data_IF_592463041183
#
_entry.id   IF_592463041183
#
_cell.length_a   1.000
_cell.length_b   1.000
_cell.length_c   1.000
_cell.angle_alpha   90.00
_cell.angle_beta   90.00
_cell.angle_gamma   90.00
#
_symmetry.space_group_name_H-M   'P 1'
#
loop_
_entity.id
_entity.type
_entity.pdbx_description
1 polymer ?
#
# COMPACT_ATOMS: atom_id res chain seq x y z
N UNK A 1 9.44 22.17 -49.74
CA UNK A 1 8.09 22.28 -48.76
C UNK A 1 7.97 21.37 -47.80
N UNK A 2 8.28 21.06 -46.88
CA UNK A 2 7.45 19.77 -46.23
C UNK A 2 6.40 20.05 -45.75
N UNK A 3 5.36 19.39 -46.08
CA UNK A 3 3.79 19.43 -45.33
C UNK A 3 4.45 19.32 -43.88
N UNK A 4 3.86 20.20 -43.10
CA UNK A 4 3.35 19.72 -41.78
C UNK A 4 2.17 19.25 -41.89
N UNK A 5 1.63 17.79 -41.73
CA UNK A 5 0.55 17.20 -41.07
C UNK A 5 0.10 17.73 -40.14
N UNK A 6 -1.10 18.97 -39.73
CA UNK A 6 -1.55 19.07 -38.58
C UNK A 6 -2.27 18.06 -38.47
N UNK A 7 -1.89 17.51 -37.19
CA UNK A 7 -2.78 15.73 -36.46
C UNK A 7 -3.23 17.13 -35.78
N UNK A 8 -4.56 16.44 -35.45
CA UNK A 8 -5.91 16.80 -34.47
C UNK A 8 -5.23 17.09 -33.04
N UNK A 9 -5.35 18.00 -32.85
CA UNK A 9 -4.86 18.15 -31.02
C UNK A 9 -6.12 16.98 -30.41
N UNK A 10 -6.17 15.74 -30.18
CA UNK A 10 -7.33 15.31 -29.66
C UNK A 10 -7.07 15.52 -27.60
N UNK A 11 -7.52 16.49 -27.21
CA UNK A 11 -7.39 17.14 -25.69
C UNK A 11 -8.07 15.41 -25.24
N UNK A 12 -7.04 14.85 -24.82
CA UNK A 12 -7.19 13.92 -23.60
C UNK A 12 -7.29 14.24 -22.85
N UNK A 13 -7.98 13.71 -21.70
CA UNK A 13 -8.09 14.21 -19.98
C UNK A 13 -7.32 13.58 -19.52
N UNK A 14 -6.42 14.59 -18.61
CA UNK A 14 -5.21 13.78 -17.51
C UNK A 14 -5.38 12.90 -17.62
N UNK A 15 -6.50 12.00 -17.06
CA UNK A 15 -6.12 10.54 -17.01
C UNK A 15 -6.01 9.67 -17.43
N UNK A 16 -6.51 10.30 -18.83
CA UNK A 16 -6.31 9.58 -20.35
C UNK A 16 -4.61 9.57 -21.02
N UNK A 17 -3.93 10.50 -20.75
CA UNK A 17 -2.90 10.87 -21.24
C UNK A 17 -2.07 10.23 -20.14
N UNK A 18 -2.37 10.06 -19.03
CA UNK A 18 -1.63 9.01 -17.70
C UNK A 18 -1.72 7.62 -18.20
N UNK A 19 -2.74 7.32 -18.47
CA UNK A 19 -2.77 6.01 -18.97
C UNK A 19 -1.53 5.56 -20.28
N UNK A 20 -2.03 6.50 -21.47
CA UNK A 20 -1.24 6.52 -22.57
C UNK A 20 0.32 6.06 -22.31
N UNK A 21 0.79 7.23 -21.43
CA UNK A 21 2.33 7.30 -21.07
C UNK A 21 2.57 5.94 -20.20
N UNK A 22 1.85 5.57 -18.98
CA UNK A 22 2.30 4.35 -18.26
C UNK A 22 2.26 3.14 -19.31
N UNK A 23 1.80 2.95 -19.95
CA UNK A 23 1.16 1.68 -21.11
C UNK A 23 2.38 1.35 -21.95
N UNK A 24 3.43 3.22 -22.06
CA UNK A 24 4.88 2.85 -22.61
C UNK A 24 5.98 2.10 -21.96
N UNK A 25 5.76 2.00 -20.87
CA UNK A 25 6.66 1.49 -19.54
C UNK A 25 6.16 0.18 -19.64
N UNK A 26 6.99 -0.31 -19.97
CA UNK A 26 6.59 -1.80 -20.33
C UNK A 26 6.74 -3.10 -19.03
N UNK A 27 8.07 -2.35 -18.02
CA UNK A 27 8.12 -2.61 -17.00
C UNK A 27 7.04 -2.62 -15.95
N UNK A 28 6.88 -1.15 -16.05
CA UNK A 28 5.61 -0.60 -14.87
C UNK A 28 4.28 -1.59 -15.50
N UNK A 29 4.00 -1.66 -16.74
CA UNK A 29 2.59 -2.46 -17.36
C UNK A 29 2.80 -3.88 -16.59
N UNK A 30 3.86 -4.59 -16.85
CA UNK A 30 4.62 -5.88 -16.30
C UNK A 30 4.20 -6.36 -15.18
N UNK A 31 4.75 -4.67 -14.16
CA UNK A 31 4.39 -4.99 -12.71
C UNK A 31 2.75 -5.25 -12.57
N UNK A 32 2.41 -3.81 -13.15
CA UNK A 32 0.73 -3.81 -12.87
C UNK A 32 0.31 -5.48 -13.26
N UNK A 33 0.36 -6.11 -14.40
CA UNK A 33 -0.20 -7.39 -14.31
C UNK A 33 0.14 -8.38 -12.97
N UNK A 34 1.33 -8.49 -12.80
CA UNK A 34 2.00 -9.20 -11.50
C UNK A 34 0.66 -8.63 -10.41
N UNK A 35 0.58 -7.77 -9.88
CA UNK A 35 -0.17 -7.11 -9.01
C UNK A 35 -1.81 -7.47 -9.07
N UNK A 36 -2.43 -7.33 -10.09
CA UNK A 36 -2.96 -7.99 -10.79
C UNK A 36 -3.77 -8.97 -10.26
N UNK A 37 -2.53 -10.07 -10.93
CA UNK A 37 -3.02 -11.32 -10.35
C UNK A 37 -2.63 -11.61 -8.89
N UNK A 38 -1.86 -11.32 -8.17
CA UNK A 38 -1.92 -11.09 -6.75
C UNK A 38 -2.93 -10.76 -6.18
N UNK A 39 -3.69 -9.54 -6.51
CA UNK A 39 -5.30 -9.51 -5.81
C UNK A 39 -6.38 -10.31 -6.34
N UNK A 40 -6.43 -11.21 -7.82
CA UNK A 40 -6.97 -11.93 -8.48
C UNK A 40 -6.93 -13.17 -7.05
N UNK A 41 -5.85 -13.67 -7.00
CA UNK A 41 -5.48 -14.28 -6.17
C UNK A 41 -5.83 -14.25 -4.72
N UNK A 42 -5.82 -13.12 -4.25
CA UNK A 42 -6.55 -12.59 -2.79
C UNK A 42 -7.50 -12.66 -2.63
N UNK A 43 -8.80 -12.21 -4.07
CA UNK A 43 -10.27 -12.41 -3.73
C UNK A 43 -10.51 -13.82 -4.15
N UNK A 44 -9.29 -14.70 -5.12
CA UNK A 44 -10.11 -15.93 -5.34
C UNK A 44 -10.14 -16.46 -3.75
N UNK A 45 -9.20 -16.62 -2.81
CA UNK A 45 -8.88 -17.08 -1.71
C UNK A 45 -10.56 -17.04 -0.77
N UNK A 46 -10.69 -15.38 -0.78
CA UNK A 46 -11.95 -15.51 0.01
C UNK A 46 -13.35 -16.21 -0.25
N UNK A 47 -13.30 -16.03 -1.58
CA UNK A 47 -14.11 -16.90 -2.48
C UNK A 47 -14.53 -18.14 -2.24
N UNK A 48 -13.28 -19.01 -2.48
CA UNK A 48 -13.02 -20.14 -2.02
C UNK A 48 -13.41 -20.83 -0.86
N UNK A 49 -13.39 -20.03 0.19
CA UNK A 49 -13.47 -20.13 1.88
C UNK A 49 -15.17 -19.48 2.12
N UNK A 50 -15.50 -18.64 1.15
CA UNK A 50 -17.17 -18.18 1.62
C UNK A 50 -17.88 -19.38 0.74
N UNK A 51 -17.67 -19.84 0.15
CA UNK A 51 -18.16 -21.41 -0.57
C UNK A 51 -18.23 -22.30 -0.26
N UNK A 52 -16.78 -22.50 0.17
CA UNK A 52 -16.74 -23.72 1.44
C UNK A 52 -16.66 -23.80 2.58
N UNK A 53 -17.29 -22.34 3.28
CA UNK A 53 -18.30 -22.16 5.03
C UNK A 53 -16.35 -22.51 5.51
N UNK A 54 -15.06 -21.75 5.22
CA UNK A 54 -13.91 -21.85 5.50
C UNK A 54 -13.11 -23.37 5.61
N UNK A 55 -14.18 -24.37 4.77
CA UNK A 55 -13.50 -25.90 5.11
C UNK A 55 -12.34 -26.12 4.03
N UNK A 56 -12.47 -25.70 3.15
CA UNK A 56 -10.69 -25.88 3.27
C UNK A 56 -9.54 -25.09 3.60
N UNK A 57 -9.59 -23.80 4.02
CA UNK A 57 -9.06 -23.06 4.73
C UNK A 57 -8.68 -23.64 6.02
N UNK A 58 -9.65 -24.63 6.77
CA UNK A 58 -9.22 -24.89 7.77
C UNK A 58 -8.53 -26.41 7.66
N UNK A 59 -9.20 -27.11 6.61
CA UNK A 59 -8.47 -28.73 6.27
C UNK A 59 -7.23 -28.35 5.70
N UNK A 60 -6.52 -27.46 4.80
CA UNK A 60 -5.35 -27.70 3.98
C UNK A 60 -4.41 -26.40 4.60
N UNK A 61 -5.02 -25.01 4.72
CA UNK A 61 -4.41 -24.27 5.49
C UNK A 61 -3.72 -23.84 6.84
N UNK A 62 -4.75 -24.48 7.71
CA UNK A 62 -4.10 -24.30 9.09
C UNK A 62 -4.05 -25.57 9.87
N UNK A 63 -4.26 -26.52 9.34
CA UNK A 63 -4.19 -27.87 10.03
C UNK A 63 -2.90 -28.44 10.21
N UNK A 64 -2.63 -28.85 11.29
CA UNK A 64 -1.39 -29.14 11.55
C UNK A 64 -1.24 -30.68 11.67
N UNK A 65 0.19 -31.26 10.75
CA UNK A 65 0.87 -32.54 10.66
C UNK A 65 2.07 -32.23 10.99
N UNK A 66 2.38 -33.02 12.77
CA UNK A 66 3.64 -32.46 13.02
C UNK A 66 4.58 -33.92 12.60
N UNK A 67 3.99 -34.70 11.80
CA UNK A 67 4.99 -35.61 11.55
C UNK A 67 5.80 -35.33 10.14
N UNK A 68 5.02 -34.57 9.23
CA UNK A 68 5.69 -33.71 8.05
C UNK A 68 6.13 -32.69 8.79
N UNK A 69 6.37 -31.40 9.74
CA UNK A 69 7.21 -30.62 10.15
C UNK A 69 8.34 -30.66 9.05
N UNK A 70 8.51 -29.45 8.73
CA UNK A 70 10.02 -29.21 8.25
C UNK A 70 10.35 -29.59 6.68
N UNK A 71 9.14 -30.53 6.44
CA UNK A 71 9.66 -31.37 5.16
C UNK A 71 10.32 -29.96 3.92
N UNK A 72 11.31 -30.80 3.45
CA UNK A 72 12.12 -30.00 2.52
C UNK A 72 10.77 -29.79 0.96
N UNK A 73 11.04 -28.91 -0.05
CA UNK A 73 9.86 -28.99 -1.37
C UNK A 73 10.23 -29.97 -1.92
N UNK A 74 9.11 -30.77 -2.45
CA UNK A 74 9.06 -31.86 -2.63
C UNK A 74 7.84 -31.86 -3.94
N UNK A 75 7.13 -32.77 -4.59
CA UNK A 75 6.48 -32.94 -6.14
C UNK A 75 4.86 -32.92 -5.13
N UNK A 76 4.58 -32.98 -3.64
CA UNK A 76 3.70 -32.93 -3.44
C UNK A 76 3.59 -31.65 -2.35
N UNK A 77 4.50 -31.24 -2.05
CA UNK A 77 4.68 -29.83 -1.20
C UNK A 77 5.91 -29.18 -1.65
N UNK A 78 4.90 -28.13 -3.31
CA UNK A 78 6.11 -27.73 -3.64
C UNK A 78 6.69 -26.25 -2.72
N UNK A 79 6.17 -25.76 -2.25
CA UNK A 79 7.56 -25.08 -1.34
C UNK A 79 7.86 -26.04 0.05
N UNK A 80 7.42 -27.06 0.51
CA UNK A 80 7.99 -27.56 1.76
C UNK A 80 6.64 -27.30 2.55
N UNK A 81 6.83 -27.86 3.34
CA UNK A 81 6.50 -27.40 4.97
C UNK A 81 6.65 -26.81 6.21
N UNK A 82 5.94 -26.26 6.84
CA UNK A 82 6.31 -25.33 7.93
C UNK A 82 6.97 -26.29 8.95
N UNK A 83 6.95 -25.30 10.50
CA UNK A 83 7.19 -25.55 11.93
C UNK A 83 6.49 -26.52 12.10
N UNK A 84 5.10 -26.62 11.83
CA UNK A 84 3.72 -27.03 12.46
C UNK A 84 3.09 -28.28 11.40
N UNK A 85 4.15 -28.61 10.36
CA UNK A 85 3.61 -29.65 9.15
C UNK A 85 2.42 -29.00 8.42
N UNK A 86 2.54 -27.08 8.25
CA UNK A 86 1.10 -26.75 7.04
C UNK A 86 1.91 -26.53 6.00
N UNK A 87 1.34 -26.94 4.31
CA UNK A 87 2.11 -26.23 3.63
C UNK A 87 2.29 -24.84 2.86
N UNK A 88 3.78 -24.46 2.86
CA UNK A 88 4.07 -23.04 2.78
C UNK A 88 3.01 -22.28 1.10
N UNK A 89 2.90 -23.49 0.38
CA UNK A 89 2.70 -22.58 -0.88
C UNK A 89 1.12 -21.96 -0.83
N UNK A 90 0.26 -22.54 -0.30
CA UNK A 90 -1.57 -22.55 0.18
C UNK A 90 -0.97 -21.59 1.19
N UNK A 91 -0.30 -21.79 2.30
CA UNK A 91 0.05 -20.69 3.22
C UNK A 91 0.66 -19.16 2.87
N UNK A 92 0.97 -19.21 1.77
CA UNK A 92 1.41 -17.81 0.92
C UNK A 92 0.48 -17.62 -0.04
N UNK A 93 -0.29 -18.28 -0.55
CA UNK A 93 -1.62 -17.79 -1.23
C UNK A 93 -2.67 -17.06 -0.48
N UNK A 94 -2.86 -18.20 0.42
CA UNK A 94 -3.83 -17.41 1.81
C UNK A 94 -3.53 -16.35 2.44
N UNK A 95 -1.75 -15.99 2.10
CA UNK A 95 -1.34 -15.11 3.15
C UNK A 95 -1.53 -13.65 2.13
N UNK A 96 -1.69 -13.83 0.87
CA UNK A 96 -1.85 -12.92 0.45
C UNK A 96 -2.65 -11.74 0.61
N UNK A 97 -3.78 -12.12 0.88
CA UNK A 97 -5.26 -11.43 1.75
C UNK A 97 -4.71 -10.81 3.12
N UNK A 98 -4.45 -11.25 3.37
CA UNK A 98 -3.71 -10.48 4.75
C UNK A 98 -2.61 -9.52 4.38
N UNK A 99 -1.79 -9.75 3.92
CA UNK A 99 -0.91 -8.93 3.55
C UNK A 99 -0.93 -7.93 2.58
N UNK A 100 -1.54 -7.92 1.47
CA UNK A 100 -2.03 -6.81 0.58
C UNK A 100 -3.20 -6.22 1.04
N UNK A 101 -4.59 -6.75 1.59
CA UNK A 101 -5.17 -5.89 2.29
C UNK A 101 -5.41 -5.02 3.48
N UNK A 102 -4.05 -5.37 4.43
CA UNK A 102 -3.37 -4.46 5.42
C UNK A 102 -3.04 -3.40 5.14
N UNK A 103 -1.63 -3.70 3.90
CA UNK A 103 -1.00 -2.52 3.67
C UNK A 103 -2.44 -1.62 2.98
N UNK A 104 -3.40 -1.87 1.57
CA UNK A 104 -3.83 -1.49 1.31
C UNK A 104 -4.51 -0.46 2.30
N UNK A 105 -5.86 -1.24 3.03
CA UNK A 105 -6.61 -0.26 4.32
C UNK A 105 -5.69 0.56 5.01
N UNK A 106 -4.58 0.15 5.40
CA UNK A 106 -3.58 1.12 6.54
C UNK A 106 -3.22 2.71 5.53
N UNK A 107 -2.83 2.60 3.80
CA UNK A 107 -2.27 3.56 2.98
C UNK A 107 -3.80 4.17 2.94
N UNK A 108 -4.96 3.73 2.67
CA UNK A 108 -6.17 4.41 2.68
C UNK A 108 -6.65 5.37 3.90
N UNK A 109 -6.33 4.65 5.20
CA UNK A 109 -6.84 5.52 6.65
C UNK A 109 -5.60 6.31 6.16
N UNK A 110 -4.12 6.16 6.06
CA UNK A 110 -3.53 7.21 6.46
C UNK A 110 -3.23 8.20 5.15
N UNK A 111 -4.01 7.76 3.67
CA UNK A 111 -4.16 9.29 3.26
C UNK A 111 -5.50 9.77 2.79
N UNK A 112 -6.66 9.38 3.43
CA UNK A 112 -7.96 10.02 3.67
C UNK A 112 -7.59 10.70 5.34
N UNK A 113 -6.62 10.24 6.19
CA UNK A 113 -6.80 11.35 7.36
C UNK A 113 -5.63 12.52 6.80
N UNK A 114 -4.42 12.18 6.40
CA UNK A 114 -3.45 12.83 5.80
C UNK A 114 -3.90 13.97 4.66
N UNK A 115 -4.82 13.54 3.76
CA UNK A 115 -5.74 14.06 2.85
C UNK A 115 -6.28 15.53 3.46
N UNK A 116 -7.39 14.72 4.37
CA UNK A 116 -8.19 15.79 5.32
C UNK A 116 -7.19 17.13 6.28
N UNK A 117 -6.36 16.15 6.63
CA UNK A 117 -5.03 17.54 7.94
C UNK A 117 -4.36 18.52 6.59
N UNK A 118 -3.92 17.90 5.81
CA UNK A 118 -3.02 18.52 4.37
C UNK A 118 -3.93 19.15 3.63
N UNK A 119 -4.98 18.94 3.57
CA UNK A 119 -5.63 20.15 2.45
C UNK A 119 -6.28 21.25 3.44
N UNK A 120 -6.41 20.69 4.68
CA UNK A 120 -7.15 22.17 5.70
C UNK A 120 -6.00 23.18 5.71
N UNK A 121 -4.60 22.68 6.60
CA UNK A 121 -3.39 23.14 6.35
C UNK A 121 -2.79 23.72 5.05
N UNK A 122 -2.84 23.37 4.02
CA UNK A 122 -2.46 24.21 3.01
C UNK A 122 -3.43 25.31 2.68
N UNK A 123 -4.38 25.13 2.73
CA UNK A 123 -5.69 26.15 2.42
C UNK A 123 -5.79 27.10 3.76
N UNK A 124 -6.16 27.12 5.03
CA UNK A 124 -6.08 27.82 5.81
C UNK A 124 -4.66 27.87 7.07
N UNK A 125 -4.02 29.03 6.50
CA UNK A 125 -2.63 29.68 7.44
C UNK A 125 -2.59 29.44 8.75
N UNK A 126 -3.58 29.64 9.12
CA UNK A 126 -3.66 29.93 10.79
C UNK A 126 -3.81 27.95 11.40
N UNK A 127 -4.62 27.57 10.66
CA UNK A 127 -4.52 25.73 11.00
C UNK A 127 -3.53 25.09 10.13
N UNK A 128 -2.59 25.92 9.14
CA UNK A 128 -1.29 25.37 9.31
C UNK A 128 -0.18 25.09 10.06
N UNK A 129 0.02 26.15 11.10
CA UNK A 129 0.99 26.40 11.84
C UNK A 129 0.52 25.52 12.94
N UNK A 130 -0.66 25.27 13.45
CA UNK A 130 -1.11 24.41 14.65
C UNK A 130 -0.85 22.73 13.99
N UNK A 131 -1.55 22.27 12.59
CA UNK A 131 -1.55 20.94 12.45
C UNK A 131 -0.14 20.55 11.84
N UNK A 132 0.41 21.24 11.17
CA UNK A 132 1.54 20.64 10.89
C UNK A 132 2.66 20.95 11.93
N UNK A 133 2.68 21.37 12.82
CA UNK A 133 3.19 21.45 14.44
C UNK A 133 3.40 19.52 14.78
N UNK A 134 2.16 19.64 14.95
CA UNK A 134 1.34 18.20 15.86
C UNK A 134 1.99 17.15 14.81
N UNK A 135 2.41 17.42 13.32
CA UNK A 135 2.98 16.46 12.16
C UNK A 135 4.06 15.91 12.41
N UNK A 136 4.70 17.41 12.58
CA UNK A 136 6.29 17.19 12.84
C UNK A 136 6.65 16.63 14.41
N UNK A 137 5.77 16.63 16.02
CA UNK A 137 5.69 15.77 16.21
C UNK A 137 5.91 14.31 16.39
N UNK A 138 5.03 13.97 15.53
CA UNK A 138 4.91 12.37 14.83
C UNK A 138 6.07 11.96 13.85
N UNK A 139 6.19 12.72 13.24
CA UNK A 139 7.28 12.74 12.28
C UNK A 139 9.35 13.05 13.29
N UNK A 140 9.60 13.38 13.95
CA UNK A 140 10.46 13.28 15.44
C UNK A 140 10.83 11.78 15.22
N UNK A 141 9.24 10.97 15.58
CA UNK A 141 9.54 9.63 15.85
C UNK A 141 9.54 8.86 14.94
N UNK A 142 10.95 7.80 14.74
CA UNK A 142 10.74 7.26 13.49
C UNK A 142 9.04 6.50 13.49
N UNK A 143 8.97 5.92 11.65
CA UNK A 143 7.31 5.89 11.93
C UNK A 143 7.51 4.09 12.35
N UNK A 144 8.04 3.37 12.40
CA UNK A 144 8.71 2.11 13.15
C UNK A 144 7.94 2.02 14.39
N UNK A 145 8.80 2.54 15.23
CA UNK A 145 8.86 2.90 16.58
C UNK A 145 7.04 3.38 16.81
N UNK A 146 6.89 4.67 16.38
CA UNK A 146 5.55 4.62 17.05
C UNK A 146 4.29 3.39 16.06
N UNK A 147 4.38 3.17 15.39
CA UNK A 147 3.39 1.83 15.15
C UNK A 147 3.70 1.07 16.21
N UNK A 148 4.63 0.52 17.08
CA UNK A 148 4.82 -0.40 18.08
C UNK A 148 4.48 -0.02 18.82
N UNK A 149 5.10 1.01 19.23
CA UNK A 149 4.34 2.11 20.36
C UNK A 149 2.50 2.40 20.58
N UNK A 150 2.11 2.32 19.22
CA UNK A 150 0.34 2.03 19.61
C UNK A 150 -0.07 0.76 19.57
N UNK A 151 0.59 -0.55 18.74
CA UNK A 151 0.27 -1.71 18.74
C UNK A 151 0.59 -2.34 20.29
N UNK A 152 1.79 -1.73 20.91
CA UNK A 152 1.87 -2.12 22.39
C UNK A 152 0.79 -1.73 23.68
N UNK A 153 0.27 -0.65 23.19
CA UNK A 153 -0.98 0.38 23.66
C UNK A 153 -2.46 -0.62 23.71
N UNK A 154 -2.29 -0.87 22.34
CA UNK A 154 -3.92 -1.34 21.94
C UNK A 154 -3.96 -2.73 22.16
N UNK A 155 -2.89 -3.62 21.88
CA UNK A 155 -2.71 -5.50 21.46
C UNK A 155 -2.61 -5.22 20.63
N UNK A 156 -1.57 -7.13 20.24
CA UNK A 156 -1.77 -7.49 18.94
C UNK A 156 -3.06 -7.73 18.45
N UNK A 157 -3.52 -6.86 17.12
CA UNK A 157 -4.98 -7.69 16.30
C UNK A 157 -4.46 -6.92 14.95
N UNK A 158 -5.16 -7.23 14.03
CA UNK A 158 -5.23 -7.18 12.62
C UNK A 158 -5.96 -5.48 12.66
N UNK A 159 -6.46 -5.11 12.80
CA UNK A 159 -7.30 -3.69 13.35
C UNK A 159 -6.40 -3.23 14.00
N UNK A 160 -5.97 -3.40 14.79
CA UNK A 160 -4.53 -2.32 15.61
C UNK A 160 -3.36 -2.43 14.70
N UNK A 161 -2.99 -3.35 14.13
CA UNK A 161 -1.75 -3.23 13.74
C UNK A 161 -2.19 -2.06 11.89
N UNK A 162 -3.63 -2.34 11.73
CA UNK A 162 -3.52 -1.59 10.40
C UNK A 162 -3.61 -0.01 10.63
N UNK A 163 -4.51 0.34 12.21
CA UNK A 163 -4.56 1.86 12.56
C UNK A 163 -3.15 2.43 12.98
N UNK A 164 -2.30 1.48 13.79
CA UNK A 164 -1.20 1.64 14.01
C UNK A 164 -0.27 2.42 12.90
N UNK A 165 -0.22 1.53 11.42
CA UNK A 165 0.72 2.22 10.21
C UNK A 165 -0.19 3.34 9.75
N UNK A 166 -1.51 2.91 9.88
CA UNK A 166 -2.43 4.27 8.98
C UNK A 166 -2.10 5.85 9.82
N UNK A 167 -1.86 5.60 11.61
CA UNK A 167 -1.71 6.85 12.13
C UNK A 167 -0.08 7.13 11.56
N UNK A 168 0.78 6.40 11.73
CA UNK A 168 2.26 6.22 11.87
C UNK A 168 2.44 7.09 10.41
N UNK A 169 1.99 6.64 9.08
CA UNK A 169 1.97 7.15 7.67
C UNK A 169 1.38 8.57 7.70
N UNK A 170 0.30 8.91 8.42
CA UNK A 170 -0.54 10.01 7.90
C UNK A 170 0.20 11.29 7.95
N UNK A 171 1.09 11.60 8.86
CA UNK A 171 1.60 12.56 8.29
C UNK A 171 2.32 13.23 7.33
N UNK A 172 3.28 12.10 6.72
CA UNK A 172 3.94 11.63 5.29
C UNK A 172 2.92 12.43 4.36
N UNK A 173 1.40 11.68 3.99
CA UNK A 173 0.34 12.18 3.28
C UNK A 173 -0.30 13.62 3.65
N UNK A 174 -0.34 13.95 4.85
CA UNK A 174 -0.50 15.20 4.94
C UNK A 174 0.63 16.39 4.70
N UNK A 175 2.11 16.06 4.26
CA UNK A 175 3.18 17.04 3.82
C UNK A 175 2.93 17.16 2.57
N UNK A 176 2.40 16.24 1.98
CA UNK A 176 2.37 16.01 0.99
C UNK A 176 0.95 17.08 0.30
N UNK A 177 -0.08 16.52 0.13
CA UNK A 177 -0.77 17.11 0.23
C UNK A 177 -1.34 18.65 0.45
N UNK A 178 -0.67 18.46 1.48
CA UNK A 178 -0.41 20.48 2.08
C UNK A 178 0.23 21.36 1.08
N UNK A 179 1.49 20.45 0.75
CA UNK A 179 2.80 20.99 -0.63
C UNK A 179 1.71 21.46 -1.84
N UNK A 180 0.91 20.31 -2.38
CA UNK A 180 -0.09 20.37 -3.34
C UNK A 180 -0.91 21.82 -3.23
N UNK A 181 -1.53 21.57 -2.19
CA UNK A 181 -2.49 22.45 -1.97
C UNK A 181 -1.95 24.31 -2.11
N UNK A 182 -0.93 24.38 -1.13
CA UNK A 182 -0.17 25.65 -1.81
C UNK A 182 0.20 26.14 -3.07
N UNK A 183 0.81 25.47 -4.16
CA UNK A 183 1.09 25.49 -5.29
C UNK A 183 -0.49 25.82 -5.94
N UNK A 184 -1.51 25.03 -5.62
CA UNK A 184 -3.03 25.71 -6.21
C UNK A 184 -3.52 26.63 -5.90
N UNK A 185 -3.67 26.94 -4.45
CA UNK A 185 -4.40 28.05 -3.90
C UNK A 185 -4.58 29.22 -4.92
N UNK A 186 -2.78 29.56 -5.17
CA UNK A 186 -2.89 31.03 -5.55
C UNK A 186 -2.64 30.87 -7.46
N UNK A 187 -3.52 30.14 -7.93
CA UNK A 187 -3.77 29.91 -9.05
C UNK A 187 -4.92 30.68 -9.43
N UNK A 188 -4.76 31.43 -10.58
CA UNK A 188 -5.62 32.32 -11.01
C UNK A 188 -7.23 31.67 -11.62
N UNK A 189 -7.34 30.62 -11.80
CA UNK A 189 -8.31 29.82 -11.85
C UNK A 189 -9.07 29.67 -10.08
N UNK A 190 -8.53 29.78 -8.82
CA UNK A 190 -8.84 29.82 -8.13
C UNK A 190 -9.43 30.79 -7.12
N UNK A 191 -8.83 31.78 -7.66
CA UNK A 191 -8.82 33.68 -7.47
C UNK A 191 -10.00 34.40 -8.07
N UNK A 192 -10.31 33.15 -9.89
CA UNK A 192 -11.75 33.20 -10.53
C UNK A 192 -12.64 33.45 -9.47
N UNK A 193 -12.51 31.76 -8.83
CA UNK A 193 -13.69 31.31 -8.40
C UNK A 193 -13.85 31.92 -7.28
N UNK A 194 -13.41 32.40 -6.53
CA UNK A 194 -13.55 33.44 -5.37
C UNK A 194 -13.93 34.76 -5.30
N UNK A 195 -13.88 35.16 -6.82
CA UNK A 195 -14.38 36.33 -6.95
C UNK A 195 -16.23 36.25 -7.76
N UNK A 196 -16.12 34.52 -8.27
CA UNK A 196 -17.32 34.38 -9.04
C UNK A 196 -18.63 33.49 -7.19
N UNK A 197 -17.84 34.15 -6.28
CA UNK A 197 -18.80 33.74 -5.14
C UNK A 197 -18.75 32.10 -4.66
N UNK A 198 -18.07 31.30 -4.90
CA UNK A 198 -17.60 29.97 -4.41
C UNK A 198 -17.53 29.77 -3.19
N UNK A 199 -17.97 29.21 -2.42
CA UNK A 199 -17.78 28.79 -1.20
C UNK A 199 -15.88 27.99 -0.84
N UNK A 200 -15.30 28.34 0.53
CA UNK A 200 -14.41 27.78 0.04
C UNK A 200 -14.36 25.89 0.27
N UNK A 201 -15.52 25.38 0.94
CA UNK A 201 -15.67 24.20 0.56
C UNK A 201 -16.20 23.99 -0.51
N UNK A 202 -16.45 24.37 -1.62
CA UNK A 202 -16.45 24.31 -3.12
C UNK A 202 -15.11 24.59 -3.55
N UNK A 203 -14.09 25.59 -3.27
CA UNK A 203 -13.11 25.57 -4.02
C UNK A 203 -12.26 24.35 -3.32
N UNK A 204 -11.96 24.21 -2.16
CA UNK A 204 -11.39 22.49 -1.64
C UNK A 204 -11.59 21.29 -2.75
N UNK A 205 -12.77 21.04 -2.75
CA UNK A 205 -13.51 19.60 -2.83
C UNK A 205 -13.49 19.93 -4.43
N UNK A 206 -13.91 20.69 -4.92
CA UNK A 206 -14.31 20.83 -6.59
C UNK A 206 -13.08 21.59 -7.35
N UNK A 207 -11.97 22.01 -6.76
CA UNK A 207 -10.41 22.23 -7.77
C UNK A 207 -9.71 22.26 -7.13
N UNK A 208 -9.32 21.86 -5.72
CA UNK A 208 -8.13 21.92 -5.27
C UNK A 208 -7.82 19.82 -5.09
N UNK A 209 -8.85 19.36 -4.59
CA UNK A 209 -8.86 17.99 -4.77
C UNK A 209 -8.78 17.34 -5.77
N UNK A 210 -9.10 17.80 -6.67
CA UNK A 210 -8.85 16.92 -7.59
C UNK A 210 -7.74 16.97 -8.77
N UNK A 211 -7.34 18.11 -8.53
CA UNK A 211 -5.56 18.75 -8.96
C UNK A 211 -4.89 18.07 -7.99
N UNK A 212 -4.76 18.03 -6.70
CA UNK A 212 -3.86 17.15 -5.69
C UNK A 212 -3.99 15.75 -6.13
N UNK A 213 -4.69 15.14 -6.65
CA UNK A 213 -4.85 13.87 -6.62
C UNK A 213 -3.75 13.25 -7.12
N UNK A 214 -2.92 13.74 -8.48
CA UNK A 214 -1.89 13.03 -9.14
C UNK A 214 -0.86 12.16 -7.79
N UNK A 215 -0.57 13.46 -7.44
CA UNK A 215 0.82 13.55 -6.59
C UNK A 215 0.45 12.53 -5.03
N UNK A 216 -1.31 12.20 -5.10
CA UNK A 216 -1.16 11.72 -3.81
C UNK A 216 -1.74 10.08 -4.72
N UNK A 217 -2.29 9.37 -5.25
CA UNK A 217 -1.87 8.56 -6.29
C UNK A 217 -1.03 7.69 -6.19
N UNK A 218 0.68 8.52 -6.26
CA UNK A 218 1.93 7.94 -6.83
C UNK A 218 2.47 7.84 -4.96
N UNK A 219 1.69 8.90 -4.01
CA UNK A 219 1.88 8.48 -2.60
C UNK A 219 1.32 7.19 -1.96
N UNK A 220 0.22 6.79 -2.28
CA UNK A 220 -0.50 5.68 -2.01
C UNK A 220 -0.01 4.52 -2.59
N UNK A 221 0.57 4.39 -3.71
CA UNK A 221 1.05 3.49 -4.51
C UNK A 221 2.46 2.60 -3.63
N UNK A 222 3.13 4.43 -3.60
CA UNK A 222 4.59 4.04 -2.50
C UNK A 222 4.57 3.70 -1.05
N UNK A 223 4.13 3.77 -0.53
CA UNK A 223 3.09 4.18 0.92
C UNK A 223 2.52 2.17 1.36
N UNK A 224 2.01 2.14 0.19
CA UNK A 224 1.60 0.59 0.27
C UNK A 224 2.10 -0.30 0.31
N UNK A 225 3.49 -0.29 -0.36
CA UNK A 225 4.82 -0.74 0.05
C UNK A 225 5.22 -0.76 1.12
N UNK A 226 5.88 0.75 1.77
CA UNK A 226 6.11 0.86 2.88
C UNK A 226 5.58 0.06 4.29
N UNK A 227 4.33 0.25 3.73
CA UNK A 227 3.25 -0.22 4.73
C UNK A 227 3.01 -1.75 5.10
N UNK A 228 3.12 -2.52 3.71
CA UNK A 228 3.03 -4.16 4.00
C UNK A 228 4.83 -4.15 4.73
N UNK A 229 5.79 -3.45 4.50
CA UNK A 229 7.14 -3.82 5.05
C UNK A 229 7.13 -3.68 6.55
N UNK A 230 6.32 -2.44 6.74
CA UNK A 230 5.95 -2.01 8.34
C UNK A 230 5.38 -3.31 9.48
N UNK A 231 4.04 -3.96 8.37
CA UNK A 231 3.37 -4.86 8.66
C UNK A 231 4.09 -6.43 8.93
N UNK A 232 4.53 -6.60 8.15
CA UNK A 232 6.01 -7.91 8.21
C UNK A 232 6.94 -7.49 9.30
N UNK A 233 7.32 -6.57 9.62
CA UNK A 233 8.32 -6.16 10.69
C UNK A 233 7.20 -6.26 11.84
N UNK A 234 6.76 -5.91 12.14
CA UNK A 234 5.40 -5.67 13.33
C UNK A 234 5.49 -7.44 13.27
N UNK A 235 4.89 -8.08 12.59
CA UNK A 235 4.66 -8.87 13.16
C UNK A 235 5.47 -9.84 13.13
N UNK A 236 7.02 -9.79 12.44
CA UNK A 236 8.50 -10.69 12.67
C UNK A 236 8.60 -10.21 14.14
N UNK A 237 8.60 -9.22 14.93
CA UNK A 237 9.28 -9.01 16.35
C UNK A 237 7.47 -9.29 17.12
N UNK A 238 6.35 -10.12 16.61
CA UNK A 238 5.50 -10.85 17.65
C UNK A 238 4.16 -9.58 17.63
N UNK A 239 4.48 -8.20 17.26
CA UNK A 239 3.61 -7.04 17.67
C UNK A 239 2.21 -7.47 16.29
N UNK A 240 2.29 -8.30 15.61
CA UNK A 240 1.38 -8.36 14.33
C UNK A 240 0.38 -9.61 14.76
N UNK A 241 -0.14 -10.03 13.58
CA UNK A 241 -1.67 -11.15 13.74
C UNK A 241 -0.58 -12.26 13.85
N UNK A 242 -1.14 -12.64 15.02
CA UNK A 242 -1.06 -14.33 15.94
C UNK A 242 -1.97 -15.60 14.87
N UNK A 243 -1.03 -16.61 14.82
CA UNK A 243 -0.85 -17.75 14.42
C UNK A 243 -2.84 -18.63 14.67
N UNK A 244 -3.19 -18.87 13.92
CA UNK A 244 -2.83 -19.39 12.87
C UNK A 244 -2.69 -19.03 11.90
N UNK A 245 -3.35 -17.62 11.55
CA UNK A 245 -3.46 -17.20 10.63
C UNK A 245 -2.03 -16.73 9.47
N UNK A 246 -2.30 -17.34 8.37
CA UNK A 246 -0.93 -17.40 7.17
C UNK A 246 -0.68 -15.49 6.82
N UNK A 247 -0.35 -15.20 7.69
CA UNK A 247 0.22 -13.36 7.22
C UNK A 247 2.12 -13.64 7.00
N UNK A 248 2.32 -13.17 5.93
CA UNK A 248 3.46 -13.31 5.71
C UNK A 248 4.60 -12.68 6.65
N UNK A 249 4.63 -11.90 7.22
CA UNK A 249 6.23 -11.36 7.91
C UNK A 249 5.56 -12.35 9.49
N UNK A 250 4.25 -13.24 10.19
CA UNK A 250 4.42 -14.08 10.75
C UNK A 250 4.86 -15.35 10.69
N UNK A 251 4.84 -15.16 9.36
CA UNK A 251 5.19 -16.90 8.98
C UNK A 251 7.03 -16.66 8.63
N UNK A 252 7.65 -15.50 8.22
CA UNK A 252 8.75 -14.61 9.10
C UNK A 252 9.42 -15.27 9.82
N UNK A 253 8.64 -14.70 11.35
CA UNK A 253 8.28 -14.99 12.94
C UNK A 253 8.99 -16.14 13.14
N UNK A 254 7.94 -17.06 13.15
CA UNK A 254 8.05 -18.41 13.78
C UNK A 254 9.37 -19.29 12.57
N UNK A 255 9.38 -18.90 11.38
CA UNK A 255 10.49 -19.59 10.53
C UNK A 255 11.77 -19.30 11.04
N UNK A 256 12.23 -17.73 12.47
CA UNK A 256 13.50 -17.31 12.29
C UNK A 256 14.40 -18.18 12.91
N UNK A 257 13.91 -19.26 13.92
CA UNK A 257 14.33 -20.44 14.90
C UNK A 257 14.88 -22.00 13.64
N UNK A 258 14.16 -22.07 12.65
CA UNK A 258 14.72 -23.35 11.44
C UNK A 258 15.74 -22.61 10.81
N UNK A 259 16.30 -21.15 10.70
CA UNK A 259 16.44 -20.89 9.36
C UNK A 259 18.13 -21.61 9.02
N UNK A 260 18.59 -22.07 9.98
CA UNK A 260 19.97 -23.15 9.40
C UNK A 260 19.19 -24.46 9.00
N UNK A 261 17.86 -25.07 9.38
CA UNK A 261 17.79 -26.54 9.30
C UNK A 261 16.75 -26.76 8.26
N UNK A 262 16.08 -25.99 8.03
CA UNK A 262 14.93 -25.36 6.89
C UNK A 262 14.64 -24.06 6.67
N UNK A 263 15.88 -24.15 5.32
CA UNK A 263 15.95 -22.56 4.73
C UNK A 263 14.76 -21.80 4.20
N UNK A 264 14.03 -22.95 3.44
CA UNK A 264 12.96 -22.63 2.69
C UNK A 264 11.33 -22.12 3.67
N UNK A 265 11.43 -22.51 4.75
CA UNK A 265 10.19 -21.86 5.61
C UNK A 265 10.45 -20.08 5.40
N UNK A 266 11.83 -19.81 5.58
CA UNK A 266 11.81 -18.04 5.51
C UNK A 266 12.28 -17.51 4.60
N UNK A 267 12.52 -18.45 3.50
CA UNK A 267 13.25 -17.53 2.40
C UNK A 267 11.79 -17.77 1.58
N UNK A 268 10.80 -18.43 1.33
CA UNK A 268 9.59 -18.17 0.48
C UNK A 268 8.88 -17.09 1.14
N UNK A 269 8.47 -17.12 2.20
CA UNK A 269 7.98 -16.04 2.77
C UNK A 269 8.02 -14.45 2.82
N UNK A 270 9.70 -14.57 2.70
CA UNK A 270 10.72 -13.28 2.66
C UNK A 270 10.31 -13.12 1.16
N UNK A 271 10.65 -14.21 -0.04
CA UNK A 271 10.64 -13.94 -1.09
C UNK A 271 9.32 -13.13 -1.63
N UNK A 272 7.86 -13.98 -1.17
CA UNK A 272 7.02 -13.01 -1.37
C UNK A 272 6.65 -11.78 -1.10
N UNK A 273 6.69 -11.47 0.02
CA UNK A 273 6.77 -9.72 0.30
C UNK A 273 8.08 -9.07 -0.21
N UNK A 274 9.55 -9.94 -0.95
CA UNK A 274 9.95 -8.65 -1.59
C UNK A 274 9.49 -8.49 -3.00
N UNK A 275 8.98 -9.77 -3.67
CA UNK A 275 8.43 -9.05 -5.12
C UNK A 275 7.14 -8.48 -4.60
N UNK A 276 6.44 -8.50 -3.71
CA UNK A 276 5.30 -7.87 -3.66
C UNK A 276 5.66 -6.20 -3.87
N UNK A 277 6.63 -5.84 -3.23
CA UNK A 277 7.33 -4.32 -2.86
C UNK A 277 8.07 -4.08 -3.62
N UNK A 278 8.88 -4.79 -4.04
CA UNK A 278 9.33 -4.46 -6.01
C UNK A 278 8.18 -4.24 -6.82
N UNK A 279 7.20 -5.04 -6.75
CA UNK A 279 6.23 -4.53 -7.64
C UNK A 279 5.48 -3.26 -7.88
N UNK A 280 5.03 -2.99 -6.34
CA UNK A 280 4.37 -2.02 -6.27
C UNK A 280 5.19 -0.43 -5.88
N UNK A 281 6.59 -0.47 -6.38
CA UNK A 281 7.47 0.09 -5.83
C UNK A 281 7.85 0.53 -7.61
N UNK A 282 7.79 -0.18 -8.29
CA UNK A 282 7.66 0.08 -10.45
C UNK A 282 6.41 0.41 -10.87
N UNK A 283 5.24 -0.05 -10.14
CA UNK A 283 4.17 0.61 -10.11
C UNK A 283 4.40 2.26 -10.01
N UNK A 284 5.00 2.69 -9.03
CA UNK A 284 4.73 3.98 -8.27
C UNK A 284 5.83 4.74 -8.64
N UNK A 285 6.50 4.65 -9.15
CA UNK A 285 7.53 5.36 -10.19
C UNK A 285 6.97 5.41 -12.00
N UNK A 286 6.28 4.11 -11.95
CA UNK A 286 5.77 4.09 -13.42
C UNK A 286 4.11 5.20 -13.39
N UNK A 287 3.50 5.17 -12.31
CA UNK A 287 2.87 6.27 -11.84
C UNK A 287 3.29 7.63 -11.93
N UNK A 288 4.32 7.61 -11.24
CA UNK A 288 5.09 9.28 -10.84
C UNK A 288 5.40 9.80 -12.79
N UNK A 289 5.93 8.92 -13.21
CA UNK A 289 6.61 9.52 -14.48
C UNK A 289 5.43 9.81 -15.58
N UNK A 290 4.45 9.08 -15.32
CA UNK A 290 3.19 8.74 -16.26
C UNK A 290 2.76 10.22 -16.10
N UNK A 291 2.46 10.67 -14.77
CA UNK A 291 1.81 12.07 -14.21
C UNK A 291 2.60 13.31 -14.00
N UNK A 292 3.59 13.38 -13.98
CA UNK A 292 4.64 14.49 -14.15
C UNK A 292 4.42 15.46 -15.41
N UNK A 293 4.06 16.41 -15.14
CA UNK A 293 3.80 17.31 -16.40
C UNK A 293 4.90 18.07 -16.68
N UNK A 294 6.22 17.65 -16.39
CA UNK A 294 7.40 18.11 -16.75
C UNK A 294 7.85 17.24 -18.36
N UNK A 295 7.14 16.28 -17.90
CA UNK A 295 7.68 15.06 -19.28
C UNK A 295 7.18 15.83 -20.51
N UNK A 296 6.11 16.49 -20.93
CA UNK A 296 5.53 17.37 -22.05
C UNK A 296 6.59 17.39 -23.36
N UNK A 297 7.52 16.70 -23.33
CA UNK A 297 8.70 17.06 -24.46
C UNK A 297 8.60 15.50 -25.32
#
# INVERSE_FOLDING_TARGET
MKKTQNMPYQSRTLGAEAWYRFKKNKLALGALAIFILLALMAITTIIIDLVTNNSFYDKYVISQDLLQRLQPPSKEHVLGMDEFGRDILLRIIWGTRYSLFMGAFAVLGASVLGGIIGAVAGYYNMMDTILMRIMDVFLAIPTTLLAVAIVAAMGPSLVNVVLAIAISQTPTFARVIRAQVLTIKDQEFIEAARSAGASDARIIFRYIVPNALSPMIVQVTMGMASAILSIAGLSFIGMGIQAPMPEWGAMLSNARTYIRDAWHITVMPGAAIMITILILNIIGDGLRDALDPRMKN
#
